data_IF_831327520310
#
_entry.id   IF_831327520310
#
_cell.length_a   1.000
_cell.length_b   1.000
_cell.length_c   1.000
_cell.angle_alpha   90.00
_cell.angle_beta   90.00
_cell.angle_gamma   90.00
#
_symmetry.space_group_name_H-M   'P 1'
#
loop_
_entity.id
_entity.type
_entity.pdbx_description
1 polymer ?
#
# COMPACT_ATOMS: atom_id res chain seq x y z
N UNK A 1 10.82 1.02 9.85
CA UNK A 1 9.57 1.01 9.42
C UNK A 1 8.22 1.90 8.97
N UNK A 2 8.39 1.80 7.36
CA UNK A 2 7.09 2.80 7.36
C UNK A 2 5.56 2.26 6.87
N UNK A 3 4.99 2.39 7.91
CA UNK A 3 3.44 1.38 7.95
C UNK A 3 2.73 2.96 7.40
N UNK A 4 1.86 2.65 6.93
CA UNK A 4 0.50 3.89 6.04
C UNK A 4 -0.05 3.60 7.47
N UNK A 5 0.36 5.00 8.41
CA UNK A 5 -0.67 4.65 9.81
C UNK A 5 -1.94 5.87 9.19
N UNK A 6 -2.72 5.25 8.69
CA UNK A 6 -4.31 6.02 8.36
C UNK A 6 -4.99 5.79 9.71
N UNK A 7 -4.52 7.08 10.23
CA UNK A 7 -5.48 7.69 11.48
C UNK A 7 -6.40 8.25 10.69
N UNK A 8 -7.68 7.19 10.74
CA UNK A 8 -9.04 6.84 11.07
C UNK A 8 -8.89 7.60 12.60
N UNK A 9 -9.25 8.91 12.65
CA UNK A 9 -9.44 9.58 13.97
C UNK A 9 -11.02 8.83 14.42
N UNK A 10 -11.13 7.75 15.11
CA UNK A 10 -12.11 7.13 15.81
C UNK A 10 -12.36 8.18 17.28
N UNK A 11 -12.59 9.94 16.91
CA UNK A 11 -13.44 10.09 17.57
C UNK A 11 -14.76 10.68 16.85
N UNK A 12 -15.59 9.92 17.09
CA UNK A 12 -17.20 10.28 16.96
C UNK A 12 -18.03 9.27 17.45
N UNK A 13 -18.47 10.20 18.71
CA UNK A 13 -19.20 9.38 19.66
C UNK A 13 -20.31 8.54 19.48
N UNK A 14 -20.45 7.27 19.73
CA UNK A 14 -21.63 6.36 20.25
C UNK A 14 -21.80 6.05 21.89
N UNK A 15 -21.98 6.68 23.05
CA UNK A 15 -22.40 6.01 23.99
C UNK A 15 -24.01 5.47 23.38
N UNK A 16 -24.10 4.31 23.24
CA UNK A 16 -25.25 3.25 23.78
C UNK A 16 -24.97 2.17 24.81
N UNK A 17 -25.96 2.43 25.81
CA UNK A 17 -25.90 1.19 26.89
C UNK A 17 -27.47 0.96 26.14
N UNK A 18 -27.66 -1.03 25.90
CA UNK A 18 -28.96 -1.31 25.60
C UNK A 18 -28.80 -2.17 26.78
N UNK A 19 -29.73 -2.74 27.80
CA UNK A 19 -29.73 -3.60 28.82
C UNK A 19 -29.68 -5.33 27.90
N UNK A 20 -29.70 -6.32 28.78
CA UNK A 20 -30.32 -7.50 28.40
C UNK A 20 -29.26 -8.74 28.14
N UNK A 21 -28.63 -9.37 28.61
CA UNK A 21 -27.66 -10.07 28.29
C UNK A 21 -27.65 -11.21 27.63
N UNK A 22 -26.85 -11.37 26.72
CA UNK A 22 -26.15 -12.62 25.97
C UNK A 22 -24.76 -12.98 26.25
N UNK A 23 -24.24 -13.60 26.98
CA UNK A 23 -22.57 -13.86 26.17
C UNK A 23 -22.23 -13.87 24.95
N UNK A 24 -22.03 -13.61 24.36
CA UNK A 24 -20.81 -14.38 22.91
C UNK A 24 -19.83 -14.45 23.22
N UNK A 25 -18.70 -15.41 22.88
CA UNK A 25 -17.72 -15.81 22.49
C UNK A 25 -16.69 -14.19 21.35
N UNK A 26 -15.33 -14.37 22.41
CA UNK A 26 -14.76 -13.09 21.46
C UNK A 26 -14.32 -13.35 20.21
N UNK A 27 -15.02 -13.06 19.45
CA UNK A 27 -14.55 -12.95 17.84
C UNK A 27 -13.55 -11.97 17.74
N UNK A 28 -12.34 -11.95 18.07
CA UNK A 28 -10.91 -10.66 17.93
C UNK A 28 -11.77 -10.08 16.57
N UNK A 29 -12.13 -9.50 16.06
CA UNK A 29 -12.05 -8.69 14.65
C UNK A 29 -10.50 -7.63 14.97
N UNK A 30 -9.45 -8.23 14.30
CA UNK A 30 -8.84 -7.51 14.38
C UNK A 30 -8.74 -6.60 13.68
N UNK A 31 -8.38 -5.37 14.23
CA UNK A 31 -8.61 -3.83 13.27
C UNK A 31 -6.67 -4.03 12.84
N UNK A 32 -6.57 -2.72 11.83
CA UNK A 32 -5.20 -2.45 11.29
C UNK A 32 -4.48 -2.03 12.37
N UNK A 33 -4.88 -1.32 13.85
CA UNK A 33 -4.06 -0.97 14.56
C UNK A 33 -3.23 -2.26 15.56
N UNK A 34 -4.19 -3.60 15.42
CA UNK A 34 -4.03 -4.80 16.16
C UNK A 34 -2.88 -5.14 15.40
N UNK A 35 -3.42 -5.32 14.50
CA UNK A 35 -1.90 -6.02 13.32
C UNK A 35 -0.78 -5.47 12.90
N UNK A 36 -0.49 -4.09 13.70
CA UNK A 36 1.00 -3.42 13.32
C UNK A 36 1.48 -3.69 14.95
N UNK A 37 0.54 -4.07 15.47
CA UNK A 37 0.69 -4.04 17.21
C UNK A 37 1.23 -5.33 17.11
N UNK A 38 0.75 -6.30 16.62
CA UNK A 38 1.41 -8.03 16.73
C UNK A 38 2.65 -7.98 15.89
N UNK A 39 3.02 -7.41 14.66
CA UNK A 39 4.40 -7.42 14.10
C UNK A 39 5.23 -6.25 15.24
N UNK A 40 5.20 -5.55 15.30
CA UNK A 40 6.19 -4.66 17.04
C UNK A 40 6.57 -5.91 17.92
N UNK A 41 5.42 -6.30 18.48
CA UNK A 41 5.15 -7.21 19.99
C UNK A 41 5.95 -8.46 19.20
N UNK A 42 6.16 -8.94 17.87
CA UNK A 42 7.01 -10.34 17.80
C UNK A 42 8.55 -10.10 17.64
N UNK A 43 8.75 -9.00 17.06
CA UNK A 43 10.29 -8.10 17.38
C UNK A 43 10.74 -8.30 18.21
N UNK A 44 9.59 -7.66 18.94
CA UNK A 44 10.33 -7.21 20.68
C UNK A 44 10.35 -8.57 21.28
N UNK A 45 10.12 -9.26 21.29
CA UNK A 45 10.33 -10.59 21.89
C UNK A 45 11.81 -10.67 22.31
N UNK A 46 13.21 -9.62 21.26
CA UNK A 46 14.10 -9.94 21.21
C UNK A 46 14.49 -8.74 21.71
N UNK A 47 14.97 -8.42 23.19
CA UNK A 47 15.38 -7.61 23.99
C UNK A 47 16.26 -6.36 22.96
N UNK A 48 17.27 -6.97 22.54
CA UNK A 48 17.31 -5.60 21.29
C UNK A 48 16.74 -4.57 20.54
N UNK A 49 15.38 -5.19 20.54
CA UNK A 49 14.18 -4.25 19.89
C UNK A 49 13.67 -3.48 20.45
N UNK A 50 13.98 -2.33 20.35
CA UNK A 50 12.91 -1.34 21.68
C UNK A 50 12.70 -0.11 21.07
N UNK A 51 11.41 0.03 21.25
CA UNK A 51 10.63 1.19 20.30
C UNK A 51 11.38 2.64 20.82
N UNK A 52 11.09 3.33 19.15
CA UNK A 52 11.74 4.47 19.64
C UNK A 52 13.89 4.32 19.70
N UNK A 53 14.37 2.95 20.18
CA UNK A 53 15.60 3.05 19.59
C UNK A 53 16.12 2.56 18.85
N UNK A 54 15.92 1.57 19.05
CA UNK A 54 16.43 0.27 17.76
C UNK A 54 15.33 -0.11 16.83
N UNK A 55 13.77 -0.23 17.14
CA UNK A 55 12.90 -0.11 16.32
C UNK A 55 12.15 0.95 15.94
N UNK A 56 12.21 1.63 15.07
CA UNK A 56 11.96 3.15 14.96
C UNK A 56 10.82 3.05 13.63
N UNK A 57 9.65 3.85 13.44
CA UNK A 57 8.75 4.53 12.58
C UNK A 57 9.00 5.25 12.03
N UNK A 58 8.63 5.75 10.46
CA UNK A 58 8.78 6.90 9.93
C UNK A 58 7.38 7.31 9.32
N UNK A 59 6.15 7.72 10.35
CA UNK A 59 5.38 8.60 9.37
C UNK A 59 5.27 9.20 8.34
N UNK A 60 4.98 9.82 7.41
CA UNK A 60 4.52 10.62 6.60
C UNK A 60 3.17 11.00 6.20
N UNK A 61 2.76 11.86 5.49
CA UNK A 61 1.70 12.60 5.06
C UNK A 61 1.16 11.55 3.45
N UNK A 62 0.66 10.44 4.19
CA UNK A 62 0.57 9.57 3.20
C UNK A 62 -1.28 10.20 2.05
N UNK A 63 -1.56 11.18 2.12
CA UNK A 63 -2.34 12.03 1.26
C UNK A 63 -1.32 12.31 -0.02
N UNK A 64 -0.50 12.63 -0.18
CA UNK A 64 0.47 12.87 -1.15
C UNK A 64 1.27 11.77 -1.91
N UNK A 65 2.05 12.11 -2.73
CA UNK A 65 2.97 11.26 -3.44
C UNK A 65 4.61 11.83 -2.73
N UNK A 66 5.53 10.66 -3.08
CA UNK A 66 7.07 10.47 -2.59
C UNK A 66 7.54 12.11 -3.18
N UNK A 67 7.52 12.50 -4.13
CA UNK A 67 7.77 13.96 -4.79
C UNK A 67 6.97 15.23 -4.08
N UNK A 68 6.30 15.29 -3.64
CA UNK A 68 5.32 16.25 -2.66
C UNK A 68 5.68 16.01 -1.12
N UNK A 69 6.67 15.21 -0.45
CA UNK A 69 7.28 14.98 0.63
C UNK A 69 8.45 15.63 0.76
N UNK A 70 8.91 16.46 0.43
CA UNK A 70 10.44 16.63 -0.15
C UNK A 70 10.73 16.40 1.55
N UNK A 71 11.06 16.64 3.09
CA UNK A 71 11.18 16.70 3.91
C UNK A 71 11.09 14.77 4.52
N UNK A 72 10.23 14.23 3.88
CA UNK A 72 10.05 12.93 4.24
C UNK A 72 11.69 11.88 3.59
N UNK A 73 12.08 12.49 3.04
CA UNK A 73 13.70 11.74 2.35
C UNK A 73 14.60 12.33 3.34
N UNK A 74 14.79 13.47 3.97
CA UNK A 74 16.18 14.05 4.80
C UNK A 74 15.67 13.32 6.27
N UNK A 75 14.35 13.48 6.67
CA UNK A 75 14.01 12.67 7.95
C UNK A 75 14.49 11.23 8.22
N UNK A 76 14.19 10.58 7.26
CA UNK A 76 14.07 9.15 7.36
C UNK A 76 15.92 8.89 6.80
N UNK A 77 16.56 9.24 6.08
CA UNK A 77 18.42 9.36 6.00
C UNK A 77 18.62 9.75 7.41
N UNK A 78 17.99 10.62 8.10
CA UNK A 78 19.08 11.08 9.62
C UNK A 78 18.36 10.07 10.59
N UNK A 79 17.27 9.57 10.46
CA UNK A 79 16.48 8.62 11.51
C UNK A 79 17.38 7.21 11.23
N UNK A 80 17.65 6.63 9.97
CA UNK A 80 18.39 5.62 9.46
C UNK A 80 19.74 5.65 10.43
N UNK A 81 20.77 7.09 10.25
CA UNK A 81 22.20 7.20 10.26
C UNK A 81 22.08 7.20 12.34
N UNK A 82 20.99 7.80 12.73
CA UNK A 82 21.17 7.84 14.29
C UNK A 82 20.61 6.52 14.66
N UNK A 83 19.80 5.80 13.89
CA UNK A 83 18.93 4.27 14.36
C UNK A 83 20.85 3.43 13.99
N UNK A 84 21.68 3.61 13.48
CA UNK A 84 22.86 2.94 13.13
C UNK A 84 23.74 3.33 14.03
N UNK A 85 23.64 4.13 14.51
CA UNK A 85 24.86 4.56 15.50
C UNK A 85 24.32 4.11 17.06
N UNK A 86 22.86 4.13 17.31
CA UNK A 86 22.36 3.68 18.82
C UNK A 86 22.35 2.02 18.59
N UNK A 87 21.95 1.35 17.51
CA UNK A 87 22.69 -0.16 17.40
C UNK A 87 24.08 -0.51 17.50
N UNK A 88 24.70 0.38 17.84
CA UNK A 88 26.15 -0.16 17.65
C UNK A 88 26.60 -0.17 16.26
N UNK A 89 26.51 0.56 15.53
CA UNK A 89 26.98 0.42 13.95
C UNK A 89 26.43 -0.77 13.01
N UNK A 90 25.01 -1.36 13.29
CA UNK A 90 24.77 -2.45 12.94
C UNK A 90 23.57 -2.08 11.85
N UNK A 91 23.44 -2.52 10.36
CA UNK A 91 23.09 -2.22 9.60
C UNK A 91 21.44 -2.30 9.64
N UNK A 92 20.83 -1.40 9.16
CA UNK A 92 19.34 -1.28 9.24
C UNK A 92 18.67 -1.76 8.34
N UNK A 93 17.02 -2.86 8.51
CA UNK A 93 16.76 -3.34 7.84
C UNK A 93 15.15 -2.48 7.80
N UNK A 94 14.97 -1.78 6.43
CA UNK A 94 14.15 -0.83 5.75
C UNK A 94 12.92 -1.87 5.14
N UNK A 95 12.27 -1.56 5.96
CA UNK A 95 10.81 -2.42 4.99
C UNK A 95 10.08 -1.34 5.08
N UNK A 96 9.36 -1.04 3.90
CA UNK A 96 7.75 -0.52 3.25
C UNK A 96 7.02 -1.59 3.24
N UNK A 97 5.52 -0.89 3.78
CA UNK A 97 4.25 -2.08 3.77
C UNK A 97 3.29 -0.94 2.23
N UNK A 98 2.91 -1.68 1.65
CA UNK A 98 1.97 -1.21 0.78
C UNK A 98 2.45 0.26 -0.10
N UNK A 99 1.90 1.53 0.06
CA UNK A 99 2.71 2.83 -0.47
C UNK A 99 3.79 3.08 0.06
N UNK A 100 4.09 3.06 1.42
CA UNK A 100 5.23 2.64 2.01
C UNK A 100 6.27 1.91 1.31
N UNK A 101 6.58 0.79 0.61
CA UNK A 101 7.26 0.71 -0.24
C UNK A 101 7.60 1.30 -1.22
N UNK A 102 6.51 2.10 -2.44
CA UNK A 102 7.15 2.89 -3.22
C UNK A 102 7.87 4.34 -2.50
N UNK A 103 7.75 4.54 -1.35
CA UNK A 103 8.50 6.09 -0.51
C UNK A 103 9.76 5.04 -0.11
N UNK A 104 9.70 4.08 0.18
CA UNK A 104 11.04 3.51 0.51
C UNK A 104 12.33 3.21 -1.17
N UNK A 105 11.60 3.03 -2.10
CA UNK A 105 12.14 2.78 -3.26
C UNK A 105 12.10 4.15 -3.77
N UNK A 106 11.65 5.01 -3.25
CA UNK A 106 12.10 6.63 -4.01
C UNK A 106 13.60 6.84 -3.50
N UNK A 107 12.97 6.63 -2.00
CA UNK A 107 14.50 7.09 -0.68
C UNK A 107 15.92 6.12 -0.88
N UNK A 108 15.60 4.93 -1.29
CA UNK A 108 16.72 4.75 -2.00
C UNK A 108 17.42 4.53 -3.31
N UNK A 109 16.76 5.06 -4.11
CA UNK A 109 17.05 5.71 -5.51
C UNK A 109 17.75 7.35 -5.35
N UNK A 110 17.06 7.71 -4.37
CA UNK A 110 18.14 9.17 -3.84
C UNK A 110 19.28 9.24 -3.22
N UNK A 111 19.47 7.95 -2.78
CA UNK A 111 20.80 7.57 -1.56
C UNK A 111 21.77 7.06 -2.49
N UNK A 112 23.41 7.17 -2.46
CA UNK A 112 24.36 6.90 -3.03
C UNK A 112 24.40 5.76 -2.92
N UNK A 113 24.94 4.52 -3.74
CA UNK A 113 25.05 3.58 -3.33
C UNK A 113 26.22 2.82 -1.98
N UNK A 114 27.25 3.67 -1.37
CA UNK A 114 28.01 3.74 -0.87
C UNK A 114 27.39 4.15 0.87
N UNK A 115 26.68 4.87 0.52
CA UNK A 115 25.49 5.25 1.81
C UNK A 115 24.93 3.74 2.03
N UNK A 116 24.04 3.48 1.00
CA UNK A 116 23.28 2.21 0.82
C UNK A 116 23.91 1.06 1.68
N UNK A 117 25.31 0.53 1.01
CA UNK A 117 25.87 -0.28 1.97
C UNK A 117 26.65 -0.24 3.05
N UNK A 118 26.46 0.96 3.48
CA UNK A 118 26.85 1.12 5.14
C UNK A 118 25.78 1.17 6.08
N UNK A 119 24.75 1.75 5.48
CA UNK A 119 23.57 2.20 6.36
C UNK A 119 22.41 0.91 6.31
N UNK A 120 22.18 -0.09 5.32
CA UNK A 120 21.50 -0.71 4.93
C UNK A 120 21.54 -2.21 5.08
N UNK A 121 20.77 -2.70 5.53
CA UNK A 121 21.20 -4.86 5.65
C UNK A 121 20.57 -4.79 4.55
N UNK A 122 18.78 -5.07 4.35
CA UNK A 122 18.61 -5.20 4.08
C UNK A 122 17.00 -3.99 3.29
N UNK A 123 16.54 -4.32 2.08
CA UNK A 123 15.06 -3.43 1.94
C UNK A 123 14.10 -4.54 1.21
N UNK A 124 12.81 -3.98 1.94
CA UNK A 124 11.59 -5.19 2.09
C UNK A 124 10.73 -4.39 1.89
N UNK A 125 10.32 -5.07 0.51
CA UNK A 125 8.67 -4.05 -0.36
C UNK A 125 8.00 -5.55 -0.13
N UNK A 126 6.86 -4.60 0.75
CA UNK A 126 5.51 -5.45 1.26
C UNK A 126 4.70 -5.44 0.79
N UNK A 127 3.34 -6.10 -0.22
CA UNK A 127 2.46 -5.62 -0.93
C UNK A 127 2.92 -4.32 -1.04
N UNK A 128 3.64 -4.25 -1.77
CA UNK A 128 3.89 -2.66 -2.66
C UNK A 128 3.17 -2.74 -3.61
N UNK A 129 2.61 -2.09 -4.10
CA UNK A 129 1.86 -1.53 -5.58
C UNK A 129 2.58 -0.95 -6.64
N UNK A 130 3.52 -1.98 -6.84
CA UNK A 130 4.76 -1.32 -7.83
C UNK A 130 4.17 -0.96 -9.25
N UNK A 131 3.20 -1.46 -9.24
CA UNK A 131 2.38 -0.91 -10.85
C UNK A 131 1.17 -0.51 -10.31
N UNK A 132 1.19 0.00 -9.48
CA UNK A 132 -0.20 0.58 -9.24
C UNK A 132 -1.52 -0.39 -8.81
N UNK A 133 -2.56 -0.05 -8.55
CA UNK A 133 -3.95 -0.38 -8.25
C UNK A 133 -5.03 -0.62 -9.00
N UNK A 134 -6.31 -1.29 -9.68
CA UNK A 134 -6.94 -0.62 -9.85
C UNK A 134 -8.44 -0.23 -9.19
N UNK A 135 -7.79 -0.57 -7.52
CA UNK A 135 -8.66 0.12 -6.45
C UNK A 135 -8.21 1.38 -6.78
N UNK A 136 -7.03 1.88 -6.54
CA UNK A 136 -7.12 3.22 -6.82
C UNK A 136 -7.66 3.88 -8.28
N UNK A 137 -8.14 3.31 -8.94
CA UNK A 137 -8.63 3.99 -10.35
C UNK A 137 -10.35 4.00 -10.05
N UNK A 138 -10.29 3.21 -9.04
CA UNK A 138 -12.01 3.09 -8.80
C UNK A 138 -12.44 4.39 -7.56
N UNK A 139 -11.33 4.86 -6.64
CA UNK A 139 -11.19 5.86 -5.99
C UNK A 139 -11.83 6.67 -6.64
N UNK A 140 -10.98 7.29 -7.68
CA UNK A 140 -11.21 8.21 -8.82
C UNK A 140 -12.23 8.78 -9.28
N UNK A 141 -12.78 7.10 -9.28
CA UNK A 141 -14.05 7.17 -10.60
C UNK A 141 -15.65 7.04 -9.67
N UNK A 142 -15.19 6.32 -8.66
CA UNK A 142 -17.26 5.57 -8.23
C UNK A 142 -16.64 6.22 -6.55
N UNK A 143 -15.49 6.18 -6.13
CA UNK A 143 -15.15 6.45 -4.88
C UNK A 143 -14.72 4.83 -4.01
N UNK A 144 -14.88 5.00 -2.54
CA UNK A 144 -14.83 3.89 -1.86
C UNK A 144 -15.10 4.09 -0.44
N UNK A 145 -16.07 3.55 0.26
CA UNK A 145 -16.42 3.71 1.79
C UNK A 145 -15.34 2.98 2.54
N UNK A 146 -14.72 2.23 2.32
CA UNK A 146 -13.87 1.25 2.80
C UNK A 146 -14.35 0.16 4.22
N UNK A 147 -15.87 -0.34 3.47
CA UNK A 147 -16.55 -0.66 4.40
C UNK A 147 -16.86 -0.14 5.63
N UNK A 148 -17.14 1.33 5.39
CA UNK A 148 -17.84 1.88 6.45
C UNK A 148 -19.20 1.72 5.57
N UNK A 149 -20.52 0.98 6.25
CA UNK A 149 -21.34 0.49 6.06
C UNK A 149 -22.46 2.04 5.85
N UNK A 150 -22.35 3.00 6.86
CA UNK A 150 -23.61 4.39 6.73
C UNK A 150 -23.06 5.50 5.76
N UNK A 151 -22.28 5.01 4.66
CA UNK A 151 -21.93 6.32 3.34
C UNK A 151 -21.61 5.54 2.24
N UNK A 152 -22.79 6.15 1.56
CA UNK A 152 -22.25 5.77 -0.09
C UNK A 152 -20.35 5.67 -0.13
N UNK A 153 -20.24 5.24 -0.94
CA UNK A 153 -18.40 5.21 -1.95
C UNK A 153 -18.57 6.62 -2.55
N UNK A 154 -19.87 7.35 -3.10
CA UNK A 154 -19.48 8.49 -4.32
C UNK A 154 -19.23 9.53 -3.21
N UNK A 155 -19.73 9.14 -1.52
CA UNK A 155 -19.66 10.84 -0.41
C UNK A 155 -18.39 10.66 -0.73
N UNK A 156 -17.61 9.85 -0.29
CA UNK A 156 -15.70 9.75 -0.17
C UNK A 156 -14.86 10.49 -1.35
N UNK A 157 -15.61 10.22 -2.69
CA UNK A 157 -14.87 10.22 -3.98
C UNK A 157 -14.04 12.08 -3.64
N UNK A 158 -14.82 12.73 -3.48
CA UNK A 158 -14.40 14.42 -3.41
C UNK A 158 -13.06 14.69 -2.49
N UNK A 159 -13.12 14.18 -1.75
CA UNK A 159 -12.19 13.07 -0.60
C UNK A 159 -11.01 12.88 -1.16
N UNK A 160 -11.09 11.32 -1.88
CA UNK A 160 -10.23 10.51 -2.28
C UNK A 160 -9.63 11.50 -3.88
N UNK A 161 -10.45 11.69 -4.75
CA UNK A 161 -9.69 12.76 -5.74
C UNK A 161 -9.01 13.74 -5.21
N UNK A 162 -8.93 14.11 -3.77
CA UNK A 162 -7.99 15.26 -3.21
C UNK A 162 -6.72 14.91 -2.92
N UNK A 163 -6.40 14.05 -2.85
CA UNK A 163 -5.20 13.21 -2.58
C UNK A 163 -4.24 12.08 -3.49
N UNK A 164 -3.22 13.10 -4.27
CA UNK A 164 -2.45 13.07 -5.48
C UNK A 164 -1.65 11.70 -5.38
N UNK A 165 -1.68 11.17 -3.90
CA UNK A 165 -1.27 9.66 -4.02
C UNK A 165 -2.38 8.78 -4.22
N UNK A 166 -3.60 8.63 -4.39
CA UNK A 166 -4.79 8.08 -5.07
C UNK A 166 -3.84 7.89 -6.17
N UNK A 167 -3.84 8.91 -7.63
CA UNK A 167 -3.58 9.33 -8.88
C UNK A 167 -2.29 8.61 -9.30
N UNK A 168 -1.48 8.71 -8.01
CA UNK A 168 -0.27 8.04 -8.07
C UNK A 168 -0.28 6.55 -8.23
N UNK A 169 -1.06 6.10 -7.54
CA UNK A 169 -1.40 4.35 -7.51
C UNK A 169 -2.33 3.94 -8.46
N UNK A 170 -2.63 4.43 -9.38
CA UNK A 170 -3.17 4.01 -10.30
C UNK A 170 -2.63 3.56 -10.95
N UNK A 171 -3.58 2.62 -12.09
CA UNK A 171 -2.43 1.06 -12.92
C UNK A 171 -1.15 2.21 -14.38
N UNK A 172 -0.08 1.49 -14.13
CA UNK A 172 0.76 2.07 -14.64
C UNK A 172 0.74 1.40 -16.18
N UNK A 173 0.52 2.21 -17.28
CA UNK A 173 -0.22 1.68 -18.52
C UNK A 173 1.26 0.47 -19.63
N UNK A 174 2.26 0.35 -18.82
CA UNK A 174 3.38 -0.66 -19.57
C UNK A 174 3.16 -2.03 -18.69
N UNK A 175 1.92 -2.35 -17.72
CA UNK A 175 1.26 -3.27 -17.40
C UNK A 175 0.00 -3.83 -18.08
N UNK A 176 0.02 -3.04 -18.91
CA UNK A 176 -1.86 -3.29 -19.66
C UNK A 176 -1.17 -2.78 -21.08
N UNK A 177 -1.84 -4.12 -22.13
CA UNK A 177 -1.59 -3.64 -23.46
C UNK A 177 -3.21 -2.44 -23.78
N UNK A 178 -2.56 -1.88 -24.19
CA UNK A 178 -4.21 -0.39 -24.83
C UNK A 178 -5.35 -1.35 -25.83
N UNK A 179 -5.44 -2.65 -25.81
CA UNK A 179 -6.44 -3.23 -26.02
C UNK A 179 -7.17 -4.01 -24.38
N UNK A 180 -6.86 -3.88 -23.24
CA UNK A 180 -7.59 -4.82 -22.52
C UNK A 180 -8.10 -3.58 -21.66
N UNK A 181 -9.98 -3.36 -21.42
CA UNK A 181 -10.43 -2.12 -21.10
C UNK A 181 -10.42 -2.40 -19.58
N UNK A 182 -9.72 -1.61 -18.53
CA UNK A 182 -10.38 -1.70 -17.09
C UNK A 182 -11.66 -1.39 -16.53
N UNK A 183 -11.92 -0.29 -17.42
CA UNK A 183 -13.15 0.61 -17.62
C UNK A 183 -14.15 0.01 -18.19
N UNK A 184 -15.13 -0.98 -18.03
CA UNK A 184 -16.33 -1.26 -19.26
C UNK A 184 -17.57 0.09 -18.85
N UNK A 185 -18.09 0.33 -20.04
CA UNK A 185 -18.81 0.86 -20.26
C UNK A 185 -19.90 1.00 -20.87
N UNK A 186 -21.27 1.24 -21.00
CA UNK A 186 -22.11 1.06 -22.22
C UNK A 186 -21.59 1.61 -23.55
N UNK A 187 -20.92 2.33 -23.25
CA UNK A 187 -20.74 3.41 -24.40
C UNK A 187 -19.62 3.54 -24.39
N UNK A 188 -18.37 3.57 -23.54
CA UNK A 188 -17.35 3.45 -23.98
C UNK A 188 -16.01 2.94 -23.05
N UNK A 189 -15.46 1.95 -23.55
CA UNK A 189 -14.23 0.94 -22.19
C UNK A 189 -13.54 2.08 -22.24
N UNK A 190 -12.58 2.12 -21.20
CA UNK A 190 -11.07 2.59 -20.87
C UNK A 190 -10.36 2.07 -20.62
N UNK A 191 -9.04 1.86 -21.20
CA UNK A 191 -7.49 0.70 -20.51
C UNK A 191 -7.03 1.97 -19.70
N UNK A 192 -5.81 1.55 -19.23
CA UNK A 192 -4.84 2.34 -18.57
C UNK A 192 -3.98 3.55 -19.47
N UNK A 193 -4.24 3.70 -20.93
CA UNK A 193 -3.84 4.18 -21.91
C UNK A 193 -4.68 5.44 -22.22
N UNK A 194 -6.00 5.70 -21.47
CA UNK A 194 -6.71 6.04 -21.52
C UNK A 194 -7.45 7.52 -20.64
N UNK A 195 -6.15 7.47 -19.76
CA UNK A 195 -6.49 8.36 -18.29
C UNK A 195 -6.47 9.95 -18.72
N UNK A 196 -6.14 10.66 -19.64
CA UNK A 196 -6.54 12.10 -20.40
C UNK A 196 -8.22 11.63 -20.51
N UNK A 197 -8.51 10.97 -21.70
CA UNK A 197 -9.81 11.13 -21.78
C UNK A 197 -11.08 10.58 -20.85
N UNK A 198 -10.75 9.18 -19.91
CA UNK A 198 -11.31 8.99 -18.74
C UNK A 198 -11.83 10.57 -17.87
N UNK A 199 -10.59 11.10 -17.30
CA UNK A 199 -10.77 11.78 -16.16
C UNK A 199 -11.48 13.66 -17.72
N UNK A 200 -11.30 13.76 -18.41
CA UNK A 200 -12.37 14.73 -18.86
C UNK A 200 -13.74 14.31 -18.51
N UNK A 201 -13.94 13.08 -19.30
CA UNK A 201 -15.06 12.39 -19.34
C UNK A 201 -16.01 12.46 -18.42
N UNK A 202 -15.21 11.99 -16.92
CA UNK A 202 -15.52 12.36 -15.87
C UNK A 202 -15.97 13.49 -14.58
N UNK A 203 -15.78 14.77 -15.56
CA UNK A 203 -15.30 16.13 -15.19
C UNK A 203 -14.84 16.44 -14.09
N UNK A 204 -13.20 15.74 -14.09
CA UNK A 204 -12.20 15.91 -12.79
C UNK A 204 -10.82 15.76 -13.84
N UNK A 205 -10.61 16.75 -14.83
CA UNK A 205 -9.26 17.34 -15.44
C UNK A 205 -7.81 17.20 -14.42
N UNK A 206 -8.40 17.67 -13.58
CA UNK A 206 -7.04 17.77 -11.82
C UNK A 206 -6.46 16.59 -11.81
N UNK A 207 -7.80 15.32 -11.92
CA UNK A 207 -6.58 14.02 -11.46
C UNK A 207 -5.88 13.47 -12.65
N UNK A 208 -6.13 13.94 -14.04
CA UNK A 208 -4.89 13.54 -15.11
C UNK A 208 -3.77 14.97 -14.48
N UNK A 209 -3.81 15.67 -14.29
CA UNK A 209 -2.54 16.99 -13.86
C UNK A 209 -1.85 15.85 -12.80
N UNK A 210 -2.87 15.46 -11.36
CA UNK A 210 -2.54 14.74 -10.38
C UNK A 210 -0.98 13.28 -10.92
N UNK A 211 -1.88 12.63 -11.87
CA UNK A 211 -1.34 11.60 -11.56
C UNK A 211 0.01 12.13 -12.82
N UNK A 212 0.20 12.69 -13.86
CA UNK A 212 1.36 13.31 -14.46
C UNK A 212 2.53 13.63 -13.77
N UNK A 213 1.74 14.56 -12.55
CA UNK A 213 2.85 14.87 -11.37
C UNK A 213 3.61 13.74 -10.76
N UNK A 214 2.96 13.08 -10.41
CA UNK A 214 2.89 12.25 -9.11
C UNK A 214 3.84 10.80 -9.87
N UNK A 215 3.14 10.22 -10.84
CA UNK A 215 2.93 8.77 -11.83
C UNK A 215 4.42 8.40 -11.47
N UNK A 216 5.93 9.83 -12.46
CA UNK A 216 7.28 9.47 -12.85
C UNK A 216 8.39 9.92 -11.40
N UNK A 217 7.38 9.99 -10.56
CA UNK A 217 7.67 9.90 -9.20
C UNK A 217 9.13 9.02 -8.88
N UNK A 218 8.78 7.59 -9.19
CA UNK A 218 8.98 6.51 -8.65
C UNK A 218 8.70 5.44 -9.93
N UNK A 219 9.61 4.85 -10.17
CA UNK A 219 9.66 3.66 -11.13
C UNK A 219 9.90 2.52 -10.25
N UNK A 220 8.50 1.71 -10.77
CA UNK A 220 8.21 0.67 -10.10
C UNK A 220 9.02 -0.83 -11.08
N UNK A 221 9.00 -0.19 -12.09
CA UNK A 221 9.95 -1.65 -12.97
C UNK A 221 11.71 -1.38 -12.64
N UNK A 222 11.63 -0.73 -11.75
CA UNK A 222 13.33 -0.26 -11.22
C UNK A 222 13.76 -0.37 -10.02
N UNK A 223 14.61 -1.49 -9.74
CA UNK A 223 14.53 -2.28 -8.16
C UNK A 223 15.66 -0.90 -7.54
N UNK A 224 15.99 -0.93 -6.52
CA UNK A 224 17.38 -0.10 -6.11
C UNK A 224 18.92 -0.98 -6.25
N UNK A 225 19.26 -0.38 -6.44
CA UNK A 225 20.96 -0.52 -6.83
C UNK A 225 21.96 -0.36 -5.19
N UNK A 226 22.74 -1.10 -5.24
CA UNK A 226 23.97 -0.98 -4.28
C UNK A 226 23.62 -1.80 -2.61
N UNK A 227 22.35 -2.57 -2.72
CA UNK A 227 21.92 -3.23 -2.11
C UNK A 227 22.50 -5.06 -1.95
N UNK A 228 22.51 -5.52 -0.68
CA UNK A 228 23.08 -6.95 -0.37
C UNK A 228 21.66 -7.90 -0.89
N UNK A 229 21.03 -7.51 0.05
CA UNK A 229 19.57 -8.04 -0.13
C UNK A 229 18.39 -7.23 -0.67
N UNK A 230 17.15 -7.61 -1.60
CA UNK A 230 16.56 -7.03 -1.85
C UNK A 230 15.03 -8.32 -1.66
N UNK A 231 14.12 -7.79 -0.86
CA UNK A 231 13.07 -9.06 -0.76
C UNK A 231 11.58 -8.19 -1.06
N UNK A 232 11.24 -9.16 -2.02
CA UNK A 232 9.47 -8.55 -2.64
C UNK A 232 8.81 -9.79 -2.04
N UNK A 233 7.82 -9.42 -1.17
CA UNK A 233 6.65 -10.34 -0.28
C UNK A 233 5.26 -9.56 -0.53
N UNK A 234 4.69 -10.74 -1.06
CA UNK A 234 3.08 -10.05 -1.35
C UNK A 234 2.31 -11.34 -1.26
N UNK A 235 1.06 -11.02 -1.09
CA UNK A 235 -0.05 -11.93 -1.18
C UNK A 235 -0.18 -12.21 -2.75
N UNK A 236 -1.13 -13.68 -2.87
CA UNK A 236 -1.78 -14.10 -3.59
C UNK A 236 -2.98 -14.30 -3.17
N UNK A 237 -4.06 -15.21 -4.20
CA UNK A 237 -4.72 -16.16 -4.23
C UNK A 237 -6.01 -15.85 -3.49
N UNK A 238 -6.22 -14.04 -3.25
CA UNK A 238 -6.99 -13.22 -2.99
C UNK A 238 -7.71 -12.97 -3.99
N UNK A 239 -9.08 -12.55 -3.94
CA UNK A 239 -10.01 -11.95 -5.22
C UNK A 239 -9.69 -10.51 -5.02
N UNK A 240 -9.31 -10.02 -6.17
CA UNK A 240 -9.09 -9.14 -6.30
C UNK A 240 -9.20 -8.35 -7.56
N UNK A 241 -9.99 -6.72 -7.35
CA UNK A 241 -10.61 -6.26 -8.35
C UNK A 241 -9.49 -5.91 -9.85
N UNK A 242 -9.74 -6.28 -10.83
CA UNK A 242 -9.23 -5.85 -12.02
C UNK A 242 -9.87 -5.27 -12.78
N UNK A 243 -10.80 -5.39 -13.21
CA UNK A 243 -12.02 -4.44 -14.18
C UNK A 243 -13.16 -3.84 -13.11
N UNK A 244 -13.78 -2.96 -13.57
CA UNK A 244 -14.91 -1.96 -12.93
C UNK A 244 -15.77 -2.11 -14.21
N UNK A 245 -17.35 -2.93 -14.05
CA UNK A 245 -17.74 -2.83 -15.18
C UNK A 245 -19.37 -1.79 -14.75
N UNK A 246 -19.46 -1.17 -15.56
CA UNK A 246 -20.99 -0.59 -15.14
C UNK A 246 -22.21 -0.06 -15.86
N UNK A 247 -22.91 -0.39 -15.42
CA UNK A 247 -24.73 -0.38 -15.95
C UNK A 247 -24.92 0.54 -17.22
N UNK A 248 -26.37 0.17 -17.80
CA UNK A 248 -26.38 1.79 -18.21
C UNK A 248 -27.31 2.37 -17.15
N UNK A 249 -27.52 3.81 -17.72
CA UNK A 249 -28.03 4.09 -16.14
C UNK A 249 -29.70 4.09 -16.35
N UNK A 250 -30.55 3.69 -15.64
CA UNK A 250 -32.10 3.44 -15.01
C UNK A 250 -32.68 4.41 -14.33
N UNK A 251 -33.87 4.45 -14.11
CA UNK A 251 -34.35 4.95 -13.22
C UNK A 251 -33.58 4.29 -11.62
N UNK A 252 -33.38 3.51 -11.63
CA UNK A 252 -33.02 3.03 -10.43
C UNK A 252 -31.63 3.07 -10.28
N UNK A 253 -30.62 3.04 -10.92
CA UNK A 253 -29.33 3.28 -10.95
C UNK A 253 -28.46 4.68 -12.10
N UNK A 254 -27.43 5.25 -11.59
CA UNK A 254 -27.30 7.10 -11.96
C UNK A 254 -26.25 6.40 -13.22
N UNK A 255 -25.38 4.95 -12.92
CA UNK A 255 -24.85 4.97 -14.40
C UNK A 255 -23.22 5.26 -14.03
N UNK A 256 -22.39 4.64 -15.06
CA UNK A 256 -21.13 5.97 -14.86
C UNK A 256 -21.13 7.42 -14.84
N UNK A 257 -20.22 8.07 -14.12
CA UNK A 257 -19.49 7.29 -13.51
C UNK A 257 -19.94 7.34 -11.68
N UNK A 258 -21.13 7.94 -11.43
CA UNK A 258 -21.72 8.37 -10.80
C UNK A 258 -22.55 6.66 -10.18
N UNK A 259 -21.89 5.75 -10.15
CA UNK A 259 -22.57 4.46 -9.37
C UNK A 259 -21.39 3.96 -9.29
N UNK A 260 -21.83 2.30 -8.09
CA UNK A 260 -20.84 2.02 -7.41
C UNK A 260 -20.89 0.37 -8.89
N UNK A 261 -19.85 -0.05 -8.95
CA UNK A 261 -19.14 -0.49 -10.40
C UNK A 261 -19.61 -2.05 -10.07
N UNK A 262 -19.93 -3.00 -10.50
CA UNK A 262 -19.62 -4.40 -10.31
C UNK A 262 -18.19 -4.53 -10.98
N UNK A 263 -17.24 -5.34 -9.83
CA UNK A 263 -15.98 -5.70 -9.75
C UNK A 263 -16.29 -7.15 -10.16
N UNK A 264 -15.43 -7.02 -11.39
CA UNK A 264 -14.47 -8.12 -12.11
C UNK A 264 -13.40 -8.39 -11.38
N UNK A 265 -12.74 -9.57 -10.89
CA UNK A 265 -11.86 -9.81 -9.94
C UNK A 265 -10.74 -11.22 -10.44
N UNK A 266 -9.70 -11.08 -9.88
CA UNK A 266 -8.44 -11.80 -10.64
C UNK A 266 -7.10 -11.93 -9.19
N UNK A 267 -6.18 -12.56 -9.62
CA UNK A 267 -5.79 -13.49 -8.78
C UNK A 267 -4.57 -11.88 -7.84
N UNK A 268 -4.67 -11.49 -6.48
CA UNK A 268 -3.72 -10.11 -5.60
C UNK A 268 -3.70 -11.05 -4.33
N UNK A 269 -3.68 -9.54 -3.69
CA UNK A 269 -4.11 -9.93 -2.12
C UNK A 269 -4.94 -9.01 -1.66
N UNK A 270 -6.21 -8.69 -2.67
CA UNK A 270 -6.97 -8.21 -2.36
C UNK A 270 -7.36 -6.63 -2.67
N UNK A 271 -6.14 -6.13 -2.62
CA UNK A 271 -6.51 -4.89 -3.06
C UNK A 271 -5.23 -4.28 -4.25
N UNK A 272 -4.36 -5.03 -4.43
CA UNK A 272 -3.63 -4.79 -5.97
C UNK A 272 -3.32 -6.21 -5.93
N UNK A 273 -3.20 -6.32 -7.60
CA UNK A 273 -3.63 -7.49 -8.58
C UNK A 273 -2.03 -7.79 -8.74
N UNK A 274 -2.31 -9.00 -8.80
CA UNK A 274 -0.62 -9.80 -8.92
C UNK A 274 -0.30 -9.40 -9.93
N UNK A 275 -0.68 -8.88 -11.48
CA UNK A 275 0.63 -8.09 -12.03
C UNK A 275 1.01 -6.88 -11.47
N UNK A 276 0.65 -6.29 -10.41
CA UNK A 276 1.45 -5.16 -10.45
C UNK A 276 2.60 -5.49 -8.99
N UNK A 277 1.90 -6.67 -8.09
CA UNK A 277 3.10 -7.02 -7.00
C UNK A 277 4.26 -7.87 -7.45
N UNK A 278 3.96 -8.59 -8.53
CA UNK A 278 4.99 -9.39 -9.03
C UNK A 278 6.08 -8.66 -10.10
N UNK A 279 6.08 -7.29 -10.13
CA UNK A 279 7.22 -6.60 -10.68
C UNK A 279 8.32 -6.45 -10.30
N UNK A 280 8.92 -6.54 -9.49
CA UNK A 280 10.09 -6.83 -8.55
C UNK A 280 10.72 -7.89 -8.78
N UNK A 281 10.16 -9.09 -10.01
CA UNK A 281 10.47 -10.08 -10.02
C UNK A 281 11.44 -9.46 -11.65
N UNK A 282 11.68 -8.27 -12.00
CA UNK A 282 12.20 -8.04 -12.98
C UNK A 282 13.54 -7.00 -12.12
N UNK A 283 13.61 -6.74 -11.19
CA UNK A 283 15.07 -6.23 -10.62
C UNK A 283 15.61 -7.40 -9.64
N UNK A 284 17.21 -7.12 -10.65
CA UNK A 284 18.26 -8.06 -10.23
C UNK A 284 18.18 -8.31 -8.71
N UNK A 285 18.40 -9.65 -8.84
CA UNK A 285 18.55 -10.40 -7.60
C UNK A 285 17.79 -10.39 -6.36
N UNK A 286 16.12 -9.79 -6.79
CA UNK A 286 15.47 -9.49 -5.51
C UNK A 286 14.86 -11.17 -5.35
N UNK A 287 14.76 -11.66 -4.36
CA UNK A 287 14.12 -12.28 -3.35
C UNK A 287 12.63 -12.30 -3.62
N UNK A 288 12.05 -12.73 -4.30
CA UNK A 288 10.14 -13.13 -4.75
C UNK A 288 10.01 -13.79 -3.83
N UNK A 289 9.07 -13.35 -2.83
CA UNK A 289 8.33 -14.96 -1.68
C UNK A 289 7.37 -14.08 -2.16
N UNK A 290 6.03 -15.36 -2.32
CA UNK A 290 4.50 -15.01 -2.47
C UNK A 290 3.97 -15.76 -1.07
N UNK A 291 3.64 -15.12 -0.13
CA UNK A 291 3.11 -15.71 1.00
C UNK A 291 1.21 -16.11 0.30
N UNK A 292 0.45 -17.05 0.08
CA UNK A 292 -0.37 -17.41 -0.92
C UNK A 292 -1.47 -16.93 0.55
N UNK A 293 -2.88 -16.63 -0.04
CA UNK A 293 -3.74 -16.32 1.26
C UNK A 293 -3.79 -15.54 2.03
N UNK A 294 -2.13 -14.59 1.48
CA UNK A 294 -2.03 -13.57 3.08
C UNK A 294 -2.88 -12.50 2.16
N UNK A 295 -3.76 -11.47 2.81
CA UNK A 295 -4.84 -10.20 2.35
C UNK A 295 -3.46 -9.13 2.78
N UNK A 296 -3.82 -8.14 1.57
CA UNK A 296 -3.16 -6.60 1.90
C UNK A 296 -2.67 -6.05 3.20
N UNK A 297 -3.76 -6.26 4.05
CA UNK A 297 -3.50 -5.61 4.70
C UNK A 297 -2.89 -6.57 5.91
N UNK A 298 -3.63 -7.51 6.31
CA UNK A 298 -3.14 -8.42 6.97
C UNK A 298 -1.61 -9.26 6.63
N UNK A 299 -1.03 -9.47 6.00
CA UNK A 299 0.39 -9.94 5.42
C UNK A 299 1.29 -9.68 6.48
N UNK A 300 1.64 -8.25 7.17
CA UNK A 300 2.24 -7.66 8.15
C UNK A 300 2.16 -8.58 9.87
N UNK A 301 0.76 -9.38 9.48
CA UNK A 301 0.76 -10.01 10.85
C UNK A 301 0.64 -11.59 10.67
N UNK A 302 1.31 -11.89 8.96
CA UNK A 302 1.03 -13.51 8.80
C UNK A 302 2.35 -13.91 9.41
N UNK A 303 2.06 -15.30 9.82
CA UNK A 303 2.98 -15.92 10.82
C UNK A 303 4.31 -16.30 9.78
N UNK A 304 3.89 -16.51 8.73
CA UNK A 304 5.54 -16.55 7.50
C UNK A 304 6.37 -15.54 7.47
N UNK A 305 5.45 -14.51 7.68
CA UNK A 305 6.20 -13.35 7.35
C UNK A 305 6.47 -12.74 8.55
N UNK A 306 6.22 -13.29 9.92
CA UNK A 306 6.80 -12.63 11.09
C UNK A 306 8.05 -13.33 10.73
N UNK A 307 7.93 -14.94 10.70
CA UNK A 307 9.11 -15.90 10.83
C UNK A 307 10.10 -15.19 9.82
N UNK A 308 9.75 -14.67 8.76
CA UNK A 308 10.59 -14.25 7.23
C UNK A 308 11.66 -13.28 8.29
N UNK A 309 11.21 -11.91 8.68
CA UNK A 309 11.34 -10.72 9.40
C UNK A 309 12.24 -11.02 10.29
N UNK A 310 12.25 -11.80 11.60
CA UNK A 310 12.88 -12.42 12.22
C UNK A 310 14.38 -13.26 11.72
N UNK A 311 13.84 -13.66 10.76
CA UNK A 311 14.95 -14.35 10.32
C UNK A 311 16.53 -13.21 9.23
N UNK A 312 15.22 -12.36 9.34
CA UNK A 312 16.16 -11.36 7.84
C UNK A 312 16.98 -10.30 9.06
N UNK A 313 15.87 -9.85 10.65
CA UNK A 313 16.56 -9.36 10.59
C UNK A 313 17.33 -9.56 12.28
N UNK A 314 17.60 -10.86 12.32
CA UNK A 314 18.32 -11.60 13.54
C UNK A 314 17.75 -11.44 14.70
N UNK A 315 16.70 -11.66 14.49
CA UNK A 315 15.42 -11.18 16.01
C UNK A 315 16.15 -13.23 16.78
N UNK A 316 16.31 -12.77 18.10
CA UNK A 316 17.10 -14.14 18.91
C UNK A 316 15.96 -14.47 19.63
N UNK A 317 15.27 -15.64 19.16
CA UNK A 317 14.00 -16.07 20.24
C UNK A 317 14.92 -16.33 21.43
N UNK A 318 14.40 -15.73 22.47
CA UNK A 318 14.92 -16.14 24.02
C UNK A 318 13.86 -17.58 24.30
N UNK A 319 14.99 -18.58 24.43
CA UNK A 319 14.35 -19.95 24.50
C UNK A 319 14.53 -19.85 26.33
N UNK A 320 12.89 -18.95 26.91
CA UNK A 320 12.31 -19.68 28.19
C UNK A 320 11.91 -20.63 28.41
#
# INVERSE_FOLDING_TARGET
MILERARYTTRTCAMLRSPVGVTPGRLRILTHTNIVELFITSLRQDPFYVSNRTLRGTPFDFRRAPNENPDFQQRLRLLIEETYIIAGSRRVVLLGHSLGSLYCLAFLHAQSNDWKRKYIKAFLSVSGPLGGSVKALKLEVSGDNFGVLIRSPLSFREVQRSLPSTAFLMPDPRLWPPSEPIIITPKLNYSAHDYQKLFSDINFPQGYAFLQNTKPSVDGFMGPTGLDEVYCIHGSKVSTTYQLVYPEPSFFHKGFPDEYPTLITGDGDGTVHLRSLQLCRLWPGAKYIVLEGAEHLHIVGDERFLKLIHEIAGVQQSHV
#
